data_IF_895133313899
#
_entry.id   IF_895133313899
#
_cell.length_a   1.000
_cell.length_b   1.000
_cell.length_c   1.000
_cell.angle_alpha   90.00
_cell.angle_beta   90.00
_cell.angle_gamma   90.00
#
_symmetry.space_group_name_H-M   'P 1'
#
loop_
_entity.id
_entity.type
_entity.pdbx_description
1 polymer ?
#
# COMPACT_ATOMS: atom_id res chain seq x y z
N UNK A 1 -0.84 -16.34 -11.75
CA UNK A 1 -0.42 -15.32 -11.66
C UNK A 1 -1.80 -14.25 -10.83
N UNK A 2 -1.30 -13.73 -9.69
CA UNK A 2 -2.14 -13.36 -9.02
C UNK A 2 -2.81 -11.90 -9.59
N UNK A 3 -4.15 -11.66 -9.95
CA UNK A 3 -4.30 -10.58 -10.20
C UNK A 3 -5.17 -9.43 -8.89
N UNK A 4 -4.30 -9.41 -8.60
CA UNK A 4 -4.61 -8.62 -7.16
C UNK A 4 -4.70 -6.69 -7.39
N UNK A 5 -5.98 -6.35 -7.43
CA UNK A 5 -5.63 -4.93 -7.59
C UNK A 5 -4.70 -4.17 -6.29
N UNK A 6 -4.07 -3.57 -6.23
CA UNK A 6 -2.69 -3.09 -5.11
C UNK A 6 -3.49 -1.72 -4.75
N UNK A 7 -3.88 -1.08 -3.47
CA UNK A 7 -3.56 0.47 -3.41
C UNK A 7 -2.15 0.86 -3.55
N UNK A 8 -1.98 1.96 -4.60
CA UNK A 8 -0.61 2.92 -3.73
C UNK A 8 -0.45 3.91 -4.86
N UNK A 9 -0.33 4.84 -4.08
CA UNK A 9 -0.03 6.18 -5.03
C UNK A 9 1.17 6.21 -6.21
N UNK A 10 0.58 6.83 -6.84
CA UNK A 10 1.59 6.87 -8.58
C UNK A 10 2.37 7.87 -8.13
N UNK A 11 3.59 7.60 -8.54
CA UNK A 11 4.94 8.48 -9.00
C UNK A 11 5.28 8.77 -9.97
N UNK A 12 5.21 10.60 -10.38
CA UNK A 12 5.87 10.93 -11.84
C UNK A 12 7.41 10.56 -11.86
N UNK A 13 7.76 11.39 -13.37
CA UNK A 13 8.80 11.82 -13.36
C UNK A 13 9.56 12.62 -12.43
N UNK A 14 8.80 13.20 -12.07
CA UNK A 14 9.57 14.19 -11.70
C UNK A 14 9.75 13.83 -9.88
N UNK A 15 9.60 12.74 -9.57
CA UNK A 15 9.07 12.20 -7.74
C UNK A 15 7.55 12.90 -7.23
N UNK A 16 6.60 13.57 -8.11
CA UNK A 16 5.37 13.88 -7.70
C UNK A 16 4.44 12.98 -7.65
N UNK A 17 3.28 12.96 -6.88
CA UNK A 17 2.20 11.98 -6.68
C UNK A 17 1.28 12.19 -7.99
N UNK A 18 1.12 10.91 -8.92
CA UNK A 18 0.19 11.31 -9.90
C UNK A 18 -1.29 11.23 -9.40
N UNK A 19 -2.77 11.38 -10.28
CA UNK A 19 -4.04 10.71 -9.90
C UNK A 19 -4.24 9.58 -9.98
N UNK A 20 -3.52 8.14 -10.35
CA UNK A 20 -3.82 7.07 -9.90
C UNK A 20 -3.60 6.66 -8.05
N UNK A 21 -4.38 5.35 -7.82
CA UNK A 21 -4.22 5.43 -6.76
C UNK A 21 -3.87 3.88 -6.68
N UNK A 22 -3.93 2.93 -7.15
CA UNK A 22 -3.89 1.31 -7.55
C UNK A 22 -3.12 1.13 -8.87
N UNK A 23 -2.72 -0.25 -8.54
CA UNK A 23 -2.34 -0.86 -9.94
C UNK A 23 -2.69 -2.40 -9.53
N UNK A 24 -2.43 -3.33 -10.71
CA UNK A 24 -2.63 -4.62 -11.02
C UNK A 24 -1.12 -5.61 -10.31
N UNK A 25 -1.21 -6.52 -9.14
CA UNK A 25 -0.24 -7.33 -9.33
C UNK A 25 0.93 -8.15 -10.17
N UNK A 26 -0.02 -8.44 -11.13
CA UNK A 26 0.20 -8.65 -12.58
C UNK A 26 0.79 -7.94 -13.30
N UNK A 27 0.86 -6.77 -13.11
CA UNK A 27 1.67 -5.52 -14.39
C UNK A 27 3.01 -5.55 -13.29
N UNK A 28 3.30 -5.68 -12.11
CA UNK A 28 5.01 -5.84 -11.43
C UNK A 28 5.60 -6.15 -12.58
N UNK A 29 6.47 -4.97 -12.65
CA UNK A 29 8.09 -5.65 -13.50
C UNK A 29 9.06 -5.94 -12.46
N UNK A 30 9.04 -5.09 -11.92
CA UNK A 30 9.80 -4.88 -10.66
C UNK A 30 9.87 -4.23 -9.33
N UNK A 31 10.66 -3.91 -8.21
CA UNK A 31 10.46 -3.50 -7.17
C UNK A 31 11.48 -2.91 -6.96
N UNK A 32 12.18 -1.90 -6.43
CA UNK A 32 13.20 -1.40 -5.64
C UNK A 32 12.76 -1.09 -4.27
N UNK A 33 14.21 -0.14 -3.76
CA UNK A 33 13.56 -0.02 -2.43
C UNK A 33 14.53 1.40 -2.91
N UNK A 34 13.29 2.52 -2.83
CA UNK A 34 13.18 4.07 -3.16
C UNK A 34 13.37 4.89 -1.52
N UNK A 35 13.82 5.59 -1.71
CA UNK A 35 14.14 6.60 -0.46
C UNK A 35 13.66 8.05 -0.57
N UNK A 36 12.47 8.18 -1.01
CA UNK A 36 12.28 10.04 -0.94
C UNK A 36 11.97 10.97 0.08
N UNK A 37 12.80 10.06 1.28
CA UNK A 37 12.84 11.66 2.17
C UNK A 37 13.75 10.61 3.06
N UNK A 38 14.72 11.32 3.96
CA UNK A 38 15.95 11.34 4.93
C UNK A 38 15.60 9.84 5.79
N UNK A 39 14.35 10.11 6.29
CA UNK A 39 13.54 8.91 7.12
C UNK A 39 13.07 7.77 6.49
N UNK A 40 12.74 8.22 5.21
CA UNK A 40 11.72 6.66 4.92
C UNK A 40 12.78 6.38 3.59
N UNK A 41 12.54 5.01 3.85
CA UNK A 41 13.01 4.19 2.68
C UNK A 41 11.00 3.28 2.41
N UNK A 42 11.10 3.43 0.86
CA UNK A 42 9.91 2.67 0.63
C UNK A 42 9.31 1.90 -1.05
N UNK A 43 9.11 0.70 -0.81
CA UNK A 43 8.76 -0.16 -2.29
C UNK A 43 8.85 0.56 -3.46
N UNK A 44 8.85 0.73 -4.19
CA UNK A 44 8.96 1.34 -5.71
C UNK A 44 8.55 0.35 -6.64
N UNK A 45 7.20 0.28 -7.13
CA UNK A 45 6.98 -0.74 -7.73
C UNK A 45 7.04 0.09 -9.34
N UNK A 46 7.54 -0.54 -9.74
CA UNK A 46 7.91 -0.45 -11.54
C UNK A 46 6.90 -1.42 -11.92
N UNK A 47 5.35 -0.99 -12.92
CA UNK A 47 4.74 -1.58 -13.47
C UNK A 47 4.42 -1.47 -14.93
N UNK A 48 4.12 -2.15 -15.63
CA UNK A 48 2.79 -1.54 -17.31
C UNK A 48 2.69 -0.63 -17.05
N UNK A 49 1.72 -0.25 -16.45
CA UNK A 49 1.10 1.20 -16.49
C UNK A 49 1.33 2.17 -16.10
N UNK A 50 2.73 2.28 -15.17
CA UNK A 50 3.60 3.62 -14.65
C UNK A 50 3.88 3.02 -12.75
N UNK A 51 4.83 4.16 -12.44
CA UNK A 51 5.10 3.56 -11.10
C UNK A 51 4.73 3.74 -9.79
N UNK A 52 4.61 3.15 -8.77
CA UNK A 52 3.75 3.34 -7.77
C UNK A 52 4.58 2.84 -6.39
N UNK A 53 4.16 3.75 -5.47
CA UNK A 53 4.73 3.48 -3.87
C UNK A 53 3.91 3.65 -3.31
N UNK A 54 3.87 2.59 -1.47
CA UNK A 54 3.08 2.56 -0.50
C UNK A 54 2.72 3.94 -0.38
N UNK A 55 1.26 3.71 0.51
CA UNK A 55 0.30 5.33 1.00
C UNK A 55 1.31 5.21 2.50
N UNK A 56 2.41 6.74 2.54
CA UNK A 56 2.73 6.88 4.06
C UNK A 56 2.52 8.19 4.66
N UNK A 57 1.06 8.30 4.29
CA UNK A 57 0.45 9.89 4.87
C UNK A 57 -0.72 9.88 4.98
N UNK A 58 -1.83 10.18 5.73
CA UNK A 58 -3.09 10.32 5.70
C UNK A 58 -3.41 11.36 4.54
N UNK A 59 -3.14 11.86 4.22
CA UNK A 59 -3.44 12.85 2.83
C UNK A 59 -3.57 11.63 1.76
N UNK A 60 -2.45 10.92 1.24
CA UNK A 60 -2.22 10.02 0.80
C UNK A 60 -3.68 8.95 1.02
N UNK A 61 -3.52 8.28 1.91
CA UNK A 61 -4.59 7.44 2.68
C UNK A 61 -6.25 7.76 1.96
N UNK A 62 -6.84 9.05 2.38
CA UNK A 62 -7.91 9.90 1.97
C UNK A 62 -8.35 10.38 0.60
N UNK A 63 -7.06 10.06 0.03
CA UNK A 63 -7.13 10.38 -1.77
C UNK A 63 -7.34 8.87 -2.29
N UNK A 64 -6.65 7.70 -1.71
CA UNK A 64 -6.62 6.75 -2.26
C UNK A 64 -7.74 5.49 -1.71
N UNK A 65 -8.62 6.41 -0.59
CA UNK A 65 -10.34 5.42 -0.08
C UNK A 65 -11.27 6.17 -0.23
N UNK A 66 -11.73 5.79 -1.08
CA UNK A 66 -13.26 6.85 -1.41
C UNK A 66 -14.15 6.78 -0.44
N UNK A 67 -14.60 5.75 0.58
CA UNK A 67 -15.65 5.51 1.70
C UNK A 67 -14.72 6.80 2.90
N UNK A 68 -13.85 7.17 2.93
CA UNK A 68 -13.10 7.76 4.25
C UNK A 68 -13.14 8.87 4.17
N UNK A 69 -13.36 9.31 6.03
CA UNK A 69 -13.67 10.63 6.08
C UNK A 69 -13.27 11.37 7.51
N UNK A 70 -12.45 12.65 7.71
CA UNK A 70 -12.22 13.39 8.28
C UNK A 70 -13.18 13.27 9.53
N UNK A 71 -13.64 12.61 10.42
CA UNK A 71 -14.70 13.06 10.77
C UNK A 71 -14.88 13.65 12.64
N UNK A 72 -13.53 13.31 12.97
CA UNK A 72 -13.20 14.28 13.76
C UNK A 72 -11.49 14.22 14.39
N UNK A 73 -10.82 14.98 13.89
CA UNK A 73 -9.56 15.38 13.53
C UNK A 73 -8.48 14.54 13.24
N UNK A 74 -7.63 13.77 13.46
CA UNK A 74 -6.60 12.91 13.29
C UNK A 74 -6.71 11.80 12.90
N UNK A 75 -8.38 11.19 12.93
CA UNK A 75 -8.64 9.80 12.37
C UNK A 75 -9.12 10.04 10.71
N UNK A 76 -8.56 8.89 9.89
CA UNK A 76 -9.19 9.10 8.38
C UNK A 76 -10.48 7.56 8.57
N UNK A 77 -11.65 8.25 8.90
CA UNK A 77 -12.48 7.06 9.38
C UNK A 77 -13.27 6.19 8.31
N UNK A 78 -13.73 4.97 7.61
CA UNK A 78 -14.46 4.12 6.99
C UNK A 78 -15.92 4.31 7.24
N UNK A 79 -16.31 5.23 6.81
CA UNK A 79 -18.05 5.42 6.89
C UNK A 79 -18.86 4.22 6.14
N UNK A 80 -18.03 3.48 5.51
CA UNK A 80 -19.02 2.59 4.91
C UNK A 80 -18.87 0.98 5.68
N UNK A 81 -17.80 1.00 7.11
CA UNK A 81 -17.99 -0.18 7.93
C UNK A 81 -18.65 0.60 9.60
N UNK A 82 -18.88 1.75 9.56
CA UNK A 82 -20.00 2.31 10.65
C UNK A 82 -21.53 1.26 10.72
N UNK A 83 -21.23 0.78 12.05
CA UNK A 83 -23.11 -0.17 12.23
C UNK A 83 -23.74 0.60 12.76
N UNK A 84 -23.45 1.71 13.69
CA UNK A 84 -24.48 2.71 14.53
C UNK A 84 -23.71 3.69 14.90
N UNK A 85 -24.26 4.90 14.82
CA UNK A 85 -23.95 6.17 15.46
C UNK A 85 -24.80 6.62 17.09
N UNK A 86 -24.05 7.17 17.54
CA UNK A 86 -24.89 7.47 18.98
C UNK A 86 -24.79 9.31 18.67
N UNK A 87 -25.84 9.93 18.64
CA UNK A 87 -25.26 11.50 18.80
C UNK A 87 -25.65 12.19 20.19
N UNK A 88 -25.08 12.85 20.47
CA UNK A 88 -25.04 14.00 21.72
C UNK A 88 -24.87 15.56 21.11
N UNK A 89 -24.85 16.24 22.60
CA UNK A 89 -24.18 17.85 22.12
C UNK A 89 -23.44 17.94 21.88
N UNK A 90 -22.49 17.77 21.32
CA UNK A 90 -21.36 17.85 21.30
C UNK A 90 -20.20 16.86 19.99
N UNK A 91 -21.66 16.24 19.46
CA UNK A 91 -20.68 15.29 18.58
C UNK A 91 -21.42 14.14 18.62
N UNK A 92 -20.83 13.12 17.82
CA UNK A 92 -21.53 12.07 17.99
C UNK A 92 -19.85 10.79 18.21
N UNK A 93 -20.68 9.73 18.09
CA UNK A 93 -19.36 8.42 18.61
C UNK A 93 -20.13 7.55 17.38
N UNK A 94 -19.06 7.15 16.49
CA UNK A 94 -19.60 6.12 15.27
C UNK A 94 -18.99 4.94 16.06
N UNK A 95 -19.97 3.82 15.94
CA UNK A 95 -19.51 2.66 16.54
C UNK A 95 -19.32 1.72 15.14
N UNK A 96 -18.14 0.99 15.33
CA UNK A 96 -17.97 -0.35 14.50
C UNK A 96 -17.95 -1.62 14.82
N UNK A 97 -17.95 -2.69 14.68
CA UNK A 97 -18.07 -4.25 14.74
C UNK A 97 -16.85 -3.88 16.18
N UNK A 98 -17.61 -4.84 17.26
CA UNK A 98 -16.80 -5.32 18.61
C UNK A 98 -16.75 -4.35 19.57
N UNK A 99 -17.71 -3.02 19.47
CA UNK A 99 -17.40 -2.07 19.97
C UNK A 99 -16.42 -0.67 19.75
N UNK A 100 -15.52 -1.36 18.65
CA UNK A 100 -14.73 0.09 18.29
C UNK A 100 -15.43 1.00 17.91
N UNK A 101 -15.23 1.98 18.47
CA UNK A 101 -15.27 3.33 18.13
C UNK A 101 -14.63 4.58 17.68
N UNK A 102 -15.19 5.66 17.03
CA UNK A 102 -14.22 7.15 17.06
C UNK A 102 -15.44 8.17 17.38
N UNK A 103 -14.76 8.94 17.73
CA UNK A 103 -15.21 10.35 17.64
C UNK A 103 -16.42 11.12 16.29
N UNK A 104 -17.23 11.62 16.33
CA UNK A 104 -17.84 12.84 14.80
C UNK A 104 -17.59 14.27 15.86
N UNK A 105 -17.19 15.17 15.76
CA UNK A 105 -17.09 16.15 15.45
C UNK A 105 -18.74 17.24 15.05
N UNK A 106 -19.65 18.27 16.08
CA UNK A 106 -20.74 18.77 15.38
C UNK A 106 -20.40 18.94 14.23
N UNK A 107 -19.67 19.52 13.48
CA UNK A 107 -19.66 19.82 11.77
C UNK A 107 -20.24 18.58 11.36
N UNK A 108 -19.25 17.52 11.62
CA UNK A 108 -19.73 16.63 10.87
C UNK A 108 -20.76 15.71 11.12
N UNK A 109 -21.80 15.62 12.27
CA UNK A 109 -22.98 15.11 12.98
C UNK A 109 -23.66 16.17 12.11
N UNK A 110 -23.99 17.55 11.77
CA UNK A 110 -24.75 18.12 11.11
C UNK A 110 -24.82 17.76 9.75
N UNK A 111 -23.96 17.45 9.07
CA UNK A 111 -23.80 16.68 7.77
C UNK A 111 -24.34 15.16 7.60
N UNK A 112 -24.03 14.81 8.65
CA UNK A 112 -24.45 13.20 8.73
C UNK A 112 -25.09 11.93 7.83
N UNK A 113 -25.69 12.76 7.40
CA UNK A 113 -26.93 11.92 6.50
C UNK A 113 -26.31 11.82 4.76
N UNK A 114 -26.03 13.25 4.46
CA UNK A 114 -25.15 13.25 3.13
C UNK A 114 -23.86 12.74 2.89
N UNK A 115 -23.04 12.84 4.28
CA UNK A 115 -22.13 11.77 4.10
C UNK A 115 -22.05 10.34 4.08
N UNK A 116 -23.32 10.02 4.51
CA UNK A 116 -23.76 8.92 4.59
C UNK A 116 -24.34 8.29 3.11
N UNK A 117 -24.95 8.80 2.63
CA UNK A 117 -25.70 8.81 1.45
C UNK A 117 -24.46 8.76 0.30
N UNK A 118 -23.69 9.84 -0.27
CA UNK A 118 -22.63 10.05 -0.63
C UNK A 118 -21.89 8.55 -0.67
N UNK A 119 -21.27 7.75 0.48
CA UNK A 119 -20.38 6.70 0.63
C UNK A 119 -21.30 5.24 0.81
N UNK A 120 -22.73 5.18 0.56
CA UNK A 120 -23.80 3.81 0.48
C UNK A 120 -23.61 4.39 -1.30
N UNK A 121 -23.55 4.70 -1.97
CA UNK A 121 -23.49 5.25 -3.67
C UNK A 121 -22.24 4.74 -4.14
N UNK A 122 -21.08 4.42 -2.83
CA UNK A 122 -19.68 3.92 -3.57
C UNK A 122 -20.14 1.85 -3.22
N UNK A 123 -18.87 1.73 -4.51
CA UNK A 123 -19.34 0.45 -4.47
C UNK A 123 -18.27 0.05 -3.08
N UNK A 124 -18.45 -1.61 -2.58
CA UNK A 124 -17.33 -1.62 -1.29
C UNK A 124 -16.12 -2.01 -2.26
N UNK A 125 -15.19 -1.57 -2.07
CA UNK A 125 -13.69 -1.01 -1.85
C UNK A 125 -13.08 -2.85 -2.02
N UNK A 126 -12.85 -3.40 -3.13
CA UNK A 126 -12.36 -4.28 -3.43
C UNK A 126 -10.65 -4.76 -3.36
N UNK A 127 -9.88 -3.68 -3.10
CA UNK A 127 -8.57 -3.41 -3.36
C UNK A 127 -7.97 -3.77 -1.95
N UNK A 128 -6.66 -4.19 -2.52
CA UNK A 128 -5.75 -4.55 -1.01
C UNK A 128 -4.79 -4.06 -0.77
N UNK A 129 -4.15 -3.32 0.38
CA UNK A 129 -3.22 -2.90 0.71
C UNK A 129 -2.28 -3.82 1.14
N UNK A 130 -0.77 -3.58 0.77
CA UNK A 130 0.13 -3.93 0.85
C UNK A 130 0.85 -3.53 2.50
N UNK A 131 0.95 -4.77 3.23
CA UNK A 131 1.24 -4.16 4.85
C UNK A 131 1.82 -5.45 5.21
N UNK A 132 2.09 -4.88 7.04
CA UNK A 132 2.35 -6.02 7.94
C UNK A 132 1.32 -5.54 8.89
N UNK A 133 1.37 -6.53 9.75
CA UNK A 133 0.67 -6.78 11.30
C UNK A 133 1.66 -6.15 11.98
N UNK A 134 0.99 -5.20 13.39
CA UNK A 134 1.59 -4.90 14.18
C UNK A 134 1.35 -6.00 15.42
N UNK A 135 2.25 -6.48 15.56
CA UNK A 135 1.97 -7.46 17.04
C UNK A 135 1.95 -7.00 18.62
N UNK A 136 1.20 -7.82 19.21
CA UNK A 136 0.86 -7.30 20.28
C UNK A 136 2.33 -6.61 21.39
N UNK A 137 3.38 -7.36 20.97
CA UNK A 137 4.93 -7.08 21.31
C UNK A 137 5.21 -5.72 20.82
N UNK A 138 4.82 -5.12 19.64
CA UNK A 138 4.83 -3.81 18.41
C UNK A 138 5.86 -4.57 17.71
N UNK A 139 6.29 -5.95 17.65
CA UNK A 139 6.66 -6.50 16.21
C UNK A 139 6.01 -6.62 15.22
N UNK A 140 6.77 -6.33 14.04
CA UNK A 140 6.16 -6.47 12.32
C UNK A 140 5.79 -7.77 12.35
N UNK A 141 4.63 -8.35 11.57
CA UNK A 141 4.44 -9.57 10.71
C UNK A 141 5.50 -9.47 9.71
N UNK A 142 5.33 -10.99 9.09
CA UNK A 142 5.88 -11.14 7.59
C UNK A 142 4.98 -9.81 6.53
N UNK A 143 5.48 -9.79 5.03
CA UNK A 143 4.70 -9.18 4.35
C UNK A 143 3.62 -9.67 3.60
N UNK A 144 2.18 -8.85 3.69
CA UNK A 144 1.32 -9.62 3.38
C UNK A 144 0.23 -8.45 2.77
N UNK A 145 -0.85 -8.90 2.11
CA UNK A 145 -1.93 -8.24 1.86
C UNK A 145 -3.40 -8.24 2.69
N UNK A 146 -4.28 -7.22 2.71
CA UNK A 146 -4.94 -7.43 3.44
C UNK A 146 -5.81 -6.34 2.88
N UNK A 147 -7.49 -6.43 2.91
CA UNK A 147 -8.78 -5.75 2.15
C UNK A 147 -8.93 -4.45 2.59
N UNK A 148 -8.46 -3.63 1.86
CA UNK A 148 -9.30 -2.19 1.78
C UNK A 148 -10.55 -1.98 2.97
N UNK A 149 -11.75 -3.12 2.66
CA UNK A 149 -13.08 -3.10 3.00
C UNK A 149 -12.76 -3.46 4.59
N UNK A 150 -11.48 -4.22 5.18
CA UNK A 150 -11.55 -4.66 6.41
C UNK A 150 -11.08 -3.72 7.25
N UNK A 151 -10.91 -2.20 6.81
CA UNK A 151 -10.21 -0.83 7.57
C UNK A 151 -11.70 -0.44 8.63
N UNK A 152 -11.26 -0.38 9.28
CA UNK A 152 -12.80 0.67 10.29
C UNK A 152 -12.07 2.21 9.87
N UNK A 153 -10.73 2.10 10.88
CA UNK A 153 -10.32 3.89 10.57
C UNK A 153 -8.75 3.49 10.14
N UNK A 154 -7.65 4.87 9.81
CA UNK A 154 -6.75 5.04 9.68
C UNK A 154 -6.17 6.09 10.46
N UNK A 155 -5.14 6.28 11.74
CA UNK A 155 -4.30 7.38 12.08
C UNK A 155 -2.76 7.03 11.82
N UNK A 156 -1.88 7.66 11.95
CA UNK A 156 -0.83 8.01 12.39
C UNK A 156 0.07 7.33 13.34
N UNK A 157 0.74 6.44 13.18
CA UNK A 157 1.63 6.22 14.28
C UNK A 157 3.08 6.02 14.33
N UNK A 158 4.31 6.36 14.67
CA UNK A 158 5.24 6.50 15.89
C UNK A 158 5.62 4.90 15.89
N UNK A 159 6.43 4.15 14.85
CA UNK A 159 7.49 3.32 15.55
C UNK A 159 8.42 3.15 15.97
N UNK A 160 9.06 4.85 15.28
CA UNK A 160 10.53 5.31 16.16
C UNK A 160 10.55 6.79 15.49
N UNK A 161 11.00 7.34 16.94
CA UNK A 161 11.44 8.90 16.78
C UNK A 161 10.98 9.37 15.15
N UNK A 162 10.55 10.63 15.26
CA UNK A 162 10.43 10.96 13.80
C UNK A 162 9.81 10.21 12.58
N UNK A 163 9.18 9.63 12.58
CA UNK A 163 8.91 8.35 11.35
C UNK A 163 7.43 7.96 11.97
N UNK A 164 6.45 8.70 10.96
CA UNK A 164 4.92 8.60 11.36
C UNK A 164 4.78 7.56 9.51
N UNK A 165 3.75 6.57 10.15
CA UNK A 165 3.32 6.00 9.11
C UNK A 165 2.32 5.66 9.06
N UNK A 166 0.99 5.10 8.46
CA UNK A 166 -0.11 5.04 8.50
C UNK A 166 -0.60 3.47 9.18
N UNK A 167 -1.51 3.26 10.51
CA UNK A 167 -1.65 2.76 11.17
C UNK A 167 -3.13 2.43 10.59
N UNK A 168 -3.73 1.58 9.92
CA UNK A 168 -4.50 0.78 10.17
C UNK A 168 -5.43 -0.55 10.82
N UNK A 169 -6.64 0.52 11.67
CA UNK A 169 -7.27 -0.43 12.49
C UNK A 169 -8.37 -1.08 11.84
N UNK A 170 -8.29 -2.79 11.93
CA UNK A 170 -9.05 -3.49 10.92
C UNK A 170 -9.72 -4.47 11.88
N UNK A 171 -10.77 -5.05 10.88
CA UNK A 171 -11.66 -6.31 12.07
C UNK A 171 -10.68 -7.75 12.37
N UNK A 172 -9.45 -7.49 11.58
CA UNK A 172 -8.74 -8.78 11.61
C UNK A 172 -7.30 -8.12 12.87
N UNK A 173 -7.18 -7.27 13.18
CA UNK A 173 -5.84 -6.38 14.34
C UNK A 173 -5.43 -5.47 13.15
N UNK A 174 -4.18 -4.54 13.63
CA UNK A 174 -3.70 -3.20 13.64
C UNK A 174 -2.88 -3.58 12.86
N UNK A 175 -2.28 -3.30 11.50
CA UNK A 175 -1.68 -3.05 10.60
C UNK A 175 -1.05 -1.86 10.41
N UNK A 176 0.00 -2.12 9.24
CA UNK A 176 0.87 -0.68 8.74
C UNK A 176 1.30 -1.13 7.47
N UNK A 177 1.65 -0.18 6.77
CA UNK A 177 2.55 0.05 5.16
C UNK A 177 3.58 -1.34 5.32
N UNK A 178 3.41 -1.69 4.61
CA UNK A 178 4.85 -2.54 4.25
C UNK A 178 6.29 -1.88 3.85
N UNK A 179 7.21 -1.99 4.53
CA UNK A 179 8.30 -0.32 4.06
C UNK A 179 9.57 -1.58 3.65
N UNK A 180 10.02 -2.52 3.69
CA UNK A 180 11.04 -3.42 3.50
C UNK A 180 10.95 -4.90 2.67
N UNK A 181 12.38 -4.27 2.16
CA UNK A 181 12.40 -5.13 0.93
C UNK A 181 12.59 -6.53 1.59
N UNK A 182 12.53 -7.44 2.81
CA UNK A 182 12.01 -8.14 3.31
C UNK A 182 10.77 -8.91 3.00
N UNK A 183 9.58 -7.79 3.29
CA UNK A 183 8.32 -7.75 3.44
C UNK A 183 7.87 -8.04 1.97
N UNK A 184 8.70 -7.48 1.10
CA UNK A 184 8.57 -7.47 -0.34
C UNK A 184 8.30 -8.96 -0.90
N UNK A 185 9.87 -9.93 -0.62
CA UNK A 185 9.65 -10.98 -0.99
C UNK A 185 9.02 -12.31 0.08
N UNK A 186 8.65 -11.17 0.94
CA UNK A 186 7.66 -12.48 1.97
C UNK A 186 5.86 -12.66 0.84
N UNK A 187 5.66 -11.26 0.89
CA UNK A 187 4.34 -11.18 -0.05
C UNK A 187 4.06 -11.03 -1.83
N UNK A 188 5.54 -11.49 -2.34
CA UNK A 188 5.90 -11.17 -3.52
C UNK A 188 6.78 -12.56 -3.70
N UNK A 189 6.20 -13.83 -3.33
CA UNK A 189 7.22 -14.71 -3.74
C UNK A 189 7.63 -15.36 -5.34
N UNK A 190 6.48 -14.82 -6.02
CA UNK A 190 6.62 -14.91 -7.61
C UNK A 190 7.86 -13.84 -8.18
N UNK A 191 8.36 -12.98 -7.51
CA UNK A 191 9.57 -11.86 -7.89
C UNK A 191 10.75 -12.63 -7.51
N UNK A 192 11.57 -12.78 -8.55
CA UNK A 192 12.84 -12.67 -8.29
C UNK A 192 14.17 -11.84 -7.54
N UNK A 193 14.80 -12.24 -6.72
CA UNK A 193 15.69 -11.37 -6.34
C UNK A 193 17.07 -10.94 -6.81
N UNK A 194 17.09 -10.49 -8.34
CA UNK A 194 18.30 -10.07 -8.90
C UNK A 194 19.07 -9.51 -8.62
N UNK A 195 19.30 -8.54 -7.47
CA UNK A 195 20.58 -7.48 -7.14
C UNK A 195 19.80 -7.01 -6.10
N UNK A 196 20.90 -6.08 -4.65
CA UNK A 196 20.76 -6.00 -3.83
C UNK A 196 19.85 -4.86 -3.79
N UNK A 197 18.45 -5.24 -3.18
CA UNK A 197 17.46 -4.23 -2.92
C UNK A 197 16.37 -4.30 -3.88
N UNK A 198 16.39 -5.25 -5.06
CA UNK A 198 15.86 -5.06 -6.51
C UNK A 198 15.16 -6.50 -6.57
N UNK A 199 13.99 -6.60 -6.75
CA UNK A 199 12.88 -7.43 -6.74
C UNK A 199 12.67 -7.50 -9.12
N UNK A 200 12.44 -8.54 -9.47
CA UNK A 200 12.22 -8.34 -10.76
C UNK A 200 10.94 -9.64 -10.91
N UNK A 201 10.58 -9.44 -12.09
CA UNK A 201 9.22 -10.21 -12.73
C UNK A 201 9.58 -11.16 -13.45
N UNK A 202 9.98 -12.31 -13.58
CA UNK A 202 10.79 -13.12 -14.60
C UNK A 202 9.84 -13.38 -15.70
N UNK A 203 8.62 -13.32 -15.50
CA UNK A 203 7.67 -13.35 -16.66
C UNK A 203 8.01 -12.03 -17.21
N UNK A 204 8.11 -10.72 -16.98
CA UNK A 204 7.90 -9.59 -18.15
C UNK A 204 9.28 -9.54 -18.52
N UNK A 205 10.36 -10.41 -18.22
CA UNK A 205 12.11 -10.57 -18.42
C UNK A 205 11.86 -10.85 -20.09
N UNK A 206 12.36 -9.82 -21.34
CA UNK A 206 12.47 -10.51 -22.76
C UNK A 206 13.51 -11.23 -22.74
N UNK A 207 14.92 -10.98 -22.12
CA UNK A 207 15.97 -10.97 -22.57
C UNK A 207 16.82 -10.22 -20.88
N UNK A 208 18.35 -11.20 -21.29
CA UNK A 208 19.39 -10.92 -20.14
C UNK A 208 20.43 -10.57 -21.04
N UNK A 209 20.77 -9.20 -20.65
CA UNK A 209 22.10 -8.81 -21.83
C UNK A 209 23.13 -8.80 -20.92
N UNK A 210 24.34 -9.49 -20.90
CA UNK A 210 25.71 -9.52 -20.62
C UNK A 210 26.33 -9.14 -20.65
N UNK A 211 27.00 -7.43 -19.77
CA UNK A 211 27.52 -7.21 -19.91
C UNK A 211 29.00 -7.26 -18.90
N UNK A 212 30.35 -6.32 -19.42
CA UNK A 212 31.68 -6.79 -18.83
C UNK A 212 31.51 -6.28 -17.21
N UNK A 213 30.97 -5.18 -16.98
CA UNK A 213 30.12 -5.18 -15.56
C UNK A 213 29.01 -5.76 -14.63
N UNK A 214 28.71 -6.47 -15.40
CA UNK A 214 27.23 -6.95 -14.68
C UNK A 214 26.69 -7.47 -16.15
N UNK A 215 25.14 -7.95 -15.45
CA UNK A 215 24.14 -8.45 -16.73
C UNK A 215 23.17 -7.41 -16.31
N UNK A 216 22.17 -7.32 -17.36
CA UNK A 216 21.00 -6.76 -17.71
C UNK A 216 19.62 -6.67 -17.55
N UNK A 217 18.50 -6.90 -16.70
CA UNK A 217 17.28 -7.80 -17.45
C UNK A 217 16.71 -6.73 -18.08
N UNK A 218 16.23 -7.08 -18.86
CA UNK A 218 15.39 -6.18 -20.27
C UNK A 218 14.09 -6.82 -20.21
N UNK A 219 13.39 -5.99 -20.00
CA UNK A 219 12.08 -5.94 -19.84
C UNK A 219 10.90 -5.95 -21.11
N UNK A 220 10.18 -6.56 -21.36
CA UNK A 220 8.87 -6.72 -22.32
C UNK A 220 8.23 -5.35 -22.56
N UNK A 221 8.22 -4.32 -23.83
CA UNK A 221 7.57 -3.34 -23.89
C UNK A 221 7.77 -2.42 -22.80
N UNK A 222 9.03 -2.08 -22.24
CA UNK A 222 9.36 -1.63 -21.47
C UNK A 222 10.59 -1.04 -21.60
N UNK A 223 11.08 0.55 -21.21
CA UNK A 223 12.32 1.07 -21.41
C UNK A 223 12.62 0.92 -19.87
N UNK A 224 12.22 0.11 -18.53
CA UNK A 224 12.90 -0.27 -17.62
C UNK A 224 13.75 -1.26 -17.63
N UNK A 225 15.14 -1.25 -16.81
CA UNK A 225 15.92 -2.01 -17.32
C UNK A 225 16.45 -2.28 -15.12
N UNK A 226 17.05 -3.27 -15.15
CA UNK A 226 17.67 -3.58 -13.69
C UNK A 226 18.49 -4.62 -14.19
N UNK A 227 20.13 -4.22 -13.19
CA UNK A 227 21.13 -4.90 -13.17
C UNK A 227 20.47 -6.43 -12.32
N UNK A 228 21.21 -7.50 -12.69
CA UNK A 228 20.95 -8.83 -12.08
C UNK A 228 22.35 -9.05 -11.44
N UNK A 229 22.74 -9.45 -10.57
CA UNK A 229 23.87 -9.98 -9.78
C UNK A 229 24.56 -11.22 -10.72
N UNK A 230 26.00 -11.17 -11.22
CA UNK A 230 26.55 -12.00 -11.74
C UNK A 230 25.94 -13.59 -11.32
N UNK A 231 26.24 -13.60 -9.98
CA UNK A 231 25.83 -15.06 -9.45
C UNK A 231 24.65 -15.56 -9.50
N UNK A 232 23.63 -14.64 -9.92
CA UNK A 232 21.64 -15.05 -9.98
C UNK A 232 21.40 -15.64 -11.24
N UNK A 233 22.57 -14.41 -12.20
CA UNK A 233 22.16 -14.92 -14.06
C UNK A 233 21.37 -16.39 -14.59
N UNK A 234 22.32 -17.12 -14.12
CA UNK A 234 22.38 -18.55 -14.24
C UNK A 234 21.18 -19.54 -13.42
N UNK A 235 20.60 -19.05 -13.06
CA UNK A 235 19.74 -19.30 -12.16
C UNK A 235 18.17 -18.50 -12.63
N UNK A 236 18.70 -17.39 -13.05
CA UNK A 236 17.26 -16.26 -13.83
C UNK A 236 16.60 -17.12 -15.15
N UNK A 237 18.59 -17.30 -16.07
CA UNK A 237 17.85 -17.60 -17.37
C UNK A 237 17.39 -19.22 -17.51
N UNK A 238 17.18 -20.26 -16.34
CA UNK A 238 16.91 -21.03 -16.61
C UNK A 238 15.47 -21.62 -16.03
N UNK A 239 14.50 -20.18 -15.60
CA UNK A 239 13.19 -19.48 -15.05
C UNK A 239 12.14 -19.09 -16.64
N UNK A 240 13.61 -18.73 -17.81
CA UNK A 240 13.01 -18.58 -19.00
C UNK A 240 12.98 -19.86 -20.23
N UNK A 241 13.01 -21.20 -19.70
CA UNK A 241 13.05 -21.98 -20.48
C UNK A 241 11.93 -23.19 -20.17
#
# INVERSE_FOLDING_TARGET
>A
MNDRLIIGIEVQSDGSYGPRFSFYENDIMGIEMWKPSKNYNVPFFYTRTGNFTVLTTLNACELSFPSFRFLDGANLVNVDNIERVLTGSYGGIAYFKDDIHTGINQKNMKYWNEIVEEVKRLKKDERQVFGVEILENGDLSPGRFFMASDIYYIDMWEPKANYYVPRFHTSKGLFTVALTYKACIEALPHLYPAHNGNLINPYWVERIDDQIFGSTAIFKESDYRVTVARGKVKALKGLFQ
#
